data_IF_099503409368
#
_entry.id   IF_099503409368
#
_cell.length_a   1.000
_cell.length_b   1.000
_cell.length_c   1.000
_cell.angle_alpha   90.00
_cell.angle_beta   90.00
_cell.angle_gamma   90.00
#
_symmetry.space_group_name_H-M   'P 1'
#
loop_
_entity.id
_entity.type
_entity.pdbx_description
1 polymer ?
#
# COMPACT_ATOMS: atom_id res chain seq x y z
N UNK A 1 -52.25 -0.44 8.43
CA UNK A 1 -50.81 -2.10 8.49
C UNK A 1 -49.82 -0.52 8.93
N UNK A 2 -49.71 0.39 10.22
CA UNK A 2 -48.49 0.79 10.58
C UNK A 2 -47.69 0.57 11.30
N UNK A 3 -48.33 -1.39 12.31
CA UNK A 3 -47.44 -1.36 13.37
C UNK A 3 -45.96 -2.24 12.92
N UNK A 4 -45.94 -2.50 12.04
CA UNK A 4 -44.66 -3.06 11.81
C UNK A 4 -43.59 -2.91 11.73
N UNK A 5 -43.70 -1.66 10.63
CA UNK A 5 -42.47 -0.82 10.53
C UNK A 5 -41.74 -0.04 11.48
N UNK A 6 -42.67 0.80 12.24
CA UNK A 6 -42.58 1.43 13.80
C UNK A 6 -42.16 0.41 14.60
N UNK A 7 -41.71 -0.63 14.96
CA UNK A 7 -41.87 -1.66 15.66
C UNK A 7 -40.34 -1.76 15.37
N UNK A 8 -40.03 -2.00 13.80
CA UNK A 8 -38.83 -2.12 13.56
C UNK A 8 -37.91 -1.21 13.87
N UNK A 9 -38.22 0.02 13.47
CA UNK A 9 -37.32 1.14 13.69
C UNK A 9 -36.95 1.63 15.11
N UNK A 10 -37.97 0.83 16.31
CA UNK A 10 -37.81 1.27 17.61
C UNK A 10 -36.43 -0.01 17.73
N UNK A 11 -36.89 -0.93 17.37
CA UNK A 11 -35.88 -2.02 17.73
C UNK A 11 -34.51 -1.61 17.21
N UNK A 12 -34.54 -1.18 15.93
CA UNK A 12 -32.86 -0.20 15.38
C UNK A 12 -32.83 0.85 16.54
N UNK A 13 -33.71 1.65 17.14
CA UNK A 13 -32.94 2.80 17.84
C UNK A 13 -32.55 1.96 19.84
N UNK A 14 -33.27 0.85 19.68
CA UNK A 14 -32.90 0.63 21.00
C UNK A 14 -31.78 -0.46 20.83
N UNK A 15 -31.18 -0.57 19.75
CA UNK A 15 -30.06 -1.22 19.40
C UNK A 15 -28.81 -0.62 20.18
N UNK A 16 -28.59 -0.26 21.34
CA UNK A 16 -27.33 -0.01 22.25
C UNK A 16 -25.73 -0.32 21.46
N UNK A 17 -25.53 0.31 20.61
CA UNK A 17 -24.32 0.19 19.90
C UNK A 17 -23.50 -0.10 21.39
N UNK A 18 -23.19 -1.32 21.66
CA UNK A 18 -22.00 -1.93 22.70
C UNK A 18 -21.39 -1.29 21.57
N UNK A 19 -20.21 -0.42 23.16
CA UNK A 19 -19.32 0.40 22.91
C UNK A 19 -18.07 -0.55 22.08
N UNK A 20 -18.04 -0.36 21.22
CA UNK A 20 -16.78 -1.98 20.70
C UNK A 20 -15.62 -1.13 21.44
N UNK A 21 -15.52 -2.33 21.95
CA UNK A 21 -13.89 -2.89 22.12
C UNK A 21 -12.89 -2.22 21.06
N UNK A 22 -12.44 -1.45 20.86
CA UNK A 22 -11.49 -0.63 19.77
C UNK A 22 -11.26 -1.97 19.45
N UNK A 23 -11.20 -2.91 18.75
CA UNK A 23 -10.37 -4.06 18.31
C UNK A 23 -9.47 -2.98 17.44
N UNK A 24 -8.10 -3.03 18.01
CA UNK A 24 -7.10 -2.35 17.15
C UNK A 24 -6.81 -2.90 15.78
N UNK A 25 -8.03 -2.41 14.65
CA UNK A 25 -7.88 -3.27 13.64
C UNK A 25 -6.14 -2.91 12.77
N UNK A 26 -5.40 -4.58 12.39
CA UNK A 26 -4.57 -4.53 12.17
C UNK A 26 -4.01 -3.85 10.84
N UNK A 27 -3.30 -3.02 10.71
CA UNK A 27 -2.61 -2.37 9.57
C UNK A 27 -1.54 -3.94 8.67
N UNK A 28 -2.11 -4.44 8.08
CA UNK A 28 -1.37 -5.40 7.28
C UNK A 28 -0.55 -4.76 6.08
N UNK A 29 0.36 -5.05 5.83
CA UNK A 29 1.20 -4.10 4.89
C UNK A 29 2.09 -5.35 4.27
N UNK A 30 2.13 -5.77 2.67
CA UNK A 30 2.60 -6.72 2.05
C UNK A 30 3.91 -6.05 1.49
N UNK A 31 4.77 -6.21 0.82
CA UNK A 31 5.69 -6.13 0.15
C UNK A 31 6.28 -7.44 -0.21
N UNK A 32 6.21 -7.42 -1.60
CA UNK A 32 6.68 -8.59 -2.64
C UNK A 32 7.17 -7.71 -3.99
N UNK A 33 8.50 -8.53 -4.58
CA UNK A 33 9.16 -8.42 -5.92
C UNK A 33 8.03 -9.37 -6.81
N UNK A 34 7.35 -8.83 -7.72
CA UNK A 34 6.13 -9.49 -8.76
C UNK A 34 7.30 -10.12 -10.14
N UNK A 35 8.38 -9.19 -10.27
CA UNK A 35 9.06 -9.85 -11.20
C UNK A 35 8.02 -9.51 -12.56
N UNK A 36 7.64 -8.52 -13.16
CA UNK A 36 6.73 -8.14 -14.28
C UNK A 36 5.12 -8.89 -13.43
N UNK A 37 4.26 -6.90 -13.43
CA UNK A 37 2.89 -7.00 -12.98
C UNK A 37 1.82 -8.33 -13.87
N UNK A 38 2.07 -8.19 -15.08
CA UNK A 38 1.12 -8.61 -15.92
C UNK A 38 1.06 -10.45 -15.99
N UNK A 39 2.46 -11.10 -15.77
CA UNK A 39 2.29 -12.64 -15.78
C UNK A 39 2.08 -12.94 -14.13
N UNK A 40 1.93 -11.99 -13.11
CA UNK A 40 1.52 -12.37 -12.20
C UNK A 40 0.52 -11.93 -11.42
N UNK A 41 -0.67 -10.75 -11.90
CA UNK A 41 -1.52 -9.96 -11.51
C UNK A 41 -2.54 -11.58 -10.44
N UNK A 42 -3.43 -12.44 -11.10
CA UNK A 42 -3.30 -13.26 -10.22
C UNK A 42 -2.88 -13.41 -8.66
N UNK A 43 -1.82 -13.81 -8.64
CA UNK A 43 -0.82 -14.46 -7.43
C UNK A 43 -1.25 -13.45 -6.72
N UNK A 44 -0.43 -11.98 -7.03
CA UNK A 44 -0.90 -10.60 -6.45
C UNK A 44 -1.96 -10.06 -6.00
N UNK A 45 -3.34 -10.55 -6.41
CA UNK A 45 -4.66 -10.15 -6.18
C UNK A 45 -4.49 -11.58 -4.86
N UNK A 46 -4.71 -12.79 -4.86
CA UNK A 46 -5.08 -13.97 -3.91
C UNK A 46 -4.27 -13.73 -2.65
N UNK A 47 -2.96 -13.44 -2.91
CA UNK A 47 -1.78 -13.24 -2.07
C UNK A 47 -2.07 -12.23 -1.03
N UNK A 48 -2.63 -10.94 -1.38
CA UNK A 48 -3.36 -9.81 -0.91
C UNK A 48 -4.78 -10.07 -0.30
N UNK A 49 -5.33 -10.66 -0.77
CA UNK A 49 -6.63 -11.12 0.12
C UNK A 49 -6.63 -12.39 1.00
N UNK A 50 -5.32 -13.38 0.95
CA UNK A 50 -5.40 -13.79 1.66
C UNK A 50 -4.98 -13.71 3.51
N UNK A 51 -3.89 -12.40 3.15
CA UNK A 51 -3.21 -12.26 4.36
C UNK A 51 -4.03 -10.73 4.31
N UNK A 52 -4.77 -10.37 4.32
CA UNK A 52 -5.88 -9.48 3.92
C UNK A 52 -5.25 -8.23 4.59
N UNK A 53 -4.03 -7.88 3.53
CA UNK A 53 -3.43 -6.50 3.22
C UNK A 53 -4.37 -5.37 3.27
N UNK A 54 -4.08 -4.26 4.01
CA UNK A 54 -4.48 -3.24 3.65
C UNK A 54 -3.43 -2.46 2.59
N UNK A 55 -2.01 -2.42 2.35
CA UNK A 55 -1.62 -2.04 1.72
C UNK A 55 -0.36 -3.07 1.26
N UNK A 56 0.00 -2.80 -0.34
CA UNK A 56 1.11 -3.01 -0.82
C UNK A 56 2.07 -2.56 -1.81
N UNK A 57 2.96 -3.12 -1.29
CA UNK A 57 4.11 -2.60 -2.01
C UNK A 57 5.02 -3.81 -2.94
N UNK A 58 4.77 -3.29 -4.26
CA UNK A 58 5.20 -4.04 -5.54
C UNK A 58 6.24 -3.52 -6.00
N UNK A 59 7.62 -4.03 -6.44
CA UNK A 59 8.52 -4.15 -7.13
C UNK A 59 8.58 -4.99 -8.50
N UNK A 60 9.69 -4.32 -9.39
CA UNK A 60 9.76 -4.65 -10.47
C UNK A 60 8.28 -5.12 -11.10
N UNK A 61 7.81 -4.25 -11.45
CA UNK A 61 5.94 -3.93 -11.79
C UNK A 61 6.33 -4.03 -13.58
N UNK A 62 7.51 -3.41 -13.76
CA UNK A 62 7.21 -3.17 -15.53
C UNK A 62 6.63 -2.50 -16.01
N UNK A 63 6.35 -2.27 -17.50
CA UNK A 63 5.77 -1.01 -18.50
C UNK A 63 4.08 -1.67 -18.55
N UNK A 64 4.24 -2.62 -17.94
CA UNK A 64 2.74 -2.96 -17.93
C UNK A 64 1.82 -3.13 -16.50
N UNK A 65 2.19 -2.26 -15.37
CA UNK A 65 1.95 -2.30 -14.36
C UNK A 65 0.04 -2.03 -14.67
N UNK A 66 -0.05 -1.70 -15.60
CA UNK A 66 -1.90 -1.22 -15.46
C UNK A 66 -2.70 -2.27 -16.10
N UNK A 67 -2.01 -3.39 -16.58
CA UNK A 67 -2.42 -4.03 -17.49
C UNK A 67 -4.00 -5.11 -16.79
N UNK A 68 -4.00 -4.77 -15.62
CA UNK A 68 -4.62 -5.48 -14.60
C UNK A 68 -4.50 -4.73 -13.07
N UNK A 69 -5.85 -4.84 -12.40
CA UNK A 69 -5.97 -4.16 -11.05
C UNK A 69 -6.41 -4.76 -10.43
N UNK A 70 -5.52 -4.86 -8.83
CA UNK A 70 -6.17 -5.84 -7.55
C UNK A 70 -7.56 -4.88 -7.38
N UNK A 71 -8.84 -5.51 -7.39
CA UNK A 71 -10.31 -4.93 -6.97
C UNK A 71 -10.18 -4.82 -5.56
N UNK A 72 -10.90 -3.05 -5.43
CA UNK A 72 -10.98 -2.50 -3.84
C UNK A 72 -9.67 -1.63 -3.36
N UNK A 73 -8.56 -1.85 -4.40
CA UNK A 73 -7.00 -0.94 -4.09
C UNK A 73 -7.22 0.39 -4.88
N UNK A 74 -6.57 1.24 -4.68
CA UNK A 74 -6.09 2.80 -5.68
C UNK A 74 -4.84 2.08 -5.75
N UNK A 75 -4.07 2.04 -6.15
CA UNK A 75 -2.83 1.55 -7.58
C UNK A 75 -2.04 2.87 -7.82
N UNK A 76 -0.90 3.58 -7.15
CA UNK A 76 0.28 4.53 -7.28
C UNK A 76 1.43 3.92 -8.02
N UNK A 77 1.70 3.90 -8.93
CA UNK A 77 2.89 4.02 -9.70
C UNK A 77 4.08 4.75 -10.20
N UNK A 78 4.99 4.37 -9.64
CA UNK A 78 7.25 4.95 -10.71
C UNK A 78 7.17 4.21 -11.25
N UNK A 79 7.06 4.37 -12.47
CA UNK A 79 8.09 3.90 -13.60
C UNK A 79 9.49 3.66 -12.91
N UNK A 80 9.99 2.70 -13.48
CA UNK A 80 11.90 2.42 -13.27
C UNK A 80 12.30 2.84 -14.46
N UNK A 81 13.74 2.78 -14.06
CA UNK A 81 14.53 2.73 -15.07
C UNK A 81 15.01 2.25 -16.08
N UNK A 82 14.62 0.29 -16.05
CA UNK A 82 14.07 -0.44 -16.96
C UNK A 82 13.36 -0.75 -17.33
N UNK A 83 12.76 -1.53 -18.02
CA UNK A 83 11.56 -2.26 -18.45
C UNK A 83 10.98 -2.99 -17.21
N UNK A 84 11.84 -3.81 -16.51
CA UNK A 84 11.30 -4.80 -15.75
C UNK A 84 11.51 -4.46 -14.80
N UNK A 85 11.66 -3.00 -14.22
CA UNK A 85 11.46 -1.94 -13.07
C UNK A 85 9.98 -1.33 -12.32
N UNK A 86 10.36 -0.56 -11.87
CA UNK A 86 9.18 0.44 -11.36
C UNK A 86 8.75 -0.56 -9.46
N UNK A 87 7.72 0.48 -9.40
CA UNK A 87 7.04 0.20 -7.95
C UNK A 87 5.62 0.88 -7.65
N UNK A 88 4.92 0.12 -7.55
CA UNK A 88 3.63 0.03 -7.21
C UNK A 88 3.06 -0.21 -5.69
N UNK A 89 2.39 1.11 -5.67
CA UNK A 89 1.85 1.07 -3.89
C UNK A 89 0.02 1.20 -4.10
N UNK A 90 -0.12 -0.07 -3.80
CA UNK A 90 -1.55 -0.48 -4.02
C UNK A 90 -2.17 0.00 -2.25
N UNK A 91 -3.40 1.09 -2.06
CA UNK A 91 -3.82 1.52 -0.92
C UNK A 91 -5.43 1.01 -0.99
N UNK A 92 -5.78 -0.29 -0.06
CA UNK A 92 -7.41 -0.15 0.33
C UNK A 92 -8.36 1.01 -0.37
N UNK A 93 -9.37 0.87 -0.85
CA UNK A 93 -10.18 1.87 -1.22
C UNK A 93 -10.79 2.62 0.66
N UNK A 94 -10.67 1.78 1.50
CA UNK A 94 -11.22 2.73 2.58
C UNK A 94 -10.16 3.59 3.35
N UNK A 95 -9.24 3.51 2.75
CA UNK A 95 -8.33 4.46 2.87
C UNK A 95 -7.83 5.88 1.70
N UNK A 96 -7.48 6.63 2.05
CA UNK A 96 -7.25 7.93 1.00
C UNK A 96 -5.38 8.00 0.92
N UNK A 97 -5.09 7.26 -0.59
CA UNK A 97 -3.49 7.69 -0.77
C UNK A 97 -3.40 8.83 -1.41
N UNK A 98 -2.55 9.75 -1.03
CA UNK A 98 -1.87 11.10 -1.28
C UNK A 98 -0.79 10.60 -1.72
N UNK A 99 -0.11 10.96 -3.42
CA UNK A 99 1.26 10.81 -4.14
C UNK A 99 2.06 11.72 -3.95
N UNK A 100 3.17 11.68 -2.53
CA UNK A 100 4.25 12.85 -2.61
C UNK A 100 5.00 13.11 -3.80
N UNK A 101 5.40 14.23 -4.20
CA UNK A 101 6.42 14.16 -5.43
C UNK A 101 7.79 13.87 -5.15
N UNK A 102 8.25 13.15 -5.42
CA UNK A 102 9.57 12.82 -5.40
C UNK A 102 10.42 12.95 -6.72
N UNK A 103 11.36 13.23 -6.99
CA UNK A 103 12.02 12.99 -8.36
C UNK A 103 13.36 11.76 -8.29
N UNK A 104 13.25 10.65 -7.34
CA UNK A 104 13.87 9.98 -6.79
C UNK A 104 13.54 8.56 -8.16
N UNK A 105 14.63 8.02 -8.47
CA UNK A 105 14.21 7.05 -9.44
C UNK A 105 14.00 5.40 -8.93
N UNK A 106 13.07 4.77 -9.41
CA UNK A 106 12.30 3.52 -8.86
C UNK A 106 12.05 4.11 -7.12
N UNK A 107 11.42 4.83 -6.67
CA UNK A 107 10.70 5.38 -5.77
C UNK A 107 9.27 5.78 -5.72
N UNK A 108 8.60 5.47 -4.66
CA UNK A 108 7.08 5.90 -4.85
C UNK A 108 7.08 6.31 -3.76
N UNK A 109 6.35 7.58 -3.14
CA UNK A 109 6.77 8.04 -1.78
C UNK A 109 4.53 8.38 -2.21
N UNK A 110 4.05 7.72 -0.92
CA UNK A 110 2.37 7.95 -0.49
C UNK A 110 1.96 8.27 0.47
N UNK A 111 1.44 8.94 1.21
CA UNK A 111 0.21 9.11 2.36
C UNK A 111 -0.62 8.52 2.40
N UNK A 112 -0.47 7.53 3.41
CA UNK A 112 -2.03 6.89 3.66
C UNK A 112 -2.95 7.72 4.69
N UNK A 113 -4.12 8.51 4.22
CA UNK A 113 -4.46 8.81 5.39
C UNK A 113 -6.27 8.14 5.64
N UNK A 114 -6.59 8.42 6.56
CA UNK A 114 -7.79 7.94 7.20
C UNK A 114 -7.91 6.94 8.39
N UNK A 115 -6.36 6.57 8.99
CA UNK A 115 -5.66 6.06 10.09
C UNK A 115 -6.22 7.50 11.01
N UNK A 116 -5.70 6.79 12.59
CA UNK A 116 -5.58 7.57 13.64
C UNK A 116 -4.46 9.08 13.49
N UNK A 117 -3.38 8.62 12.71
CA UNK A 117 -2.31 9.27 11.83
C UNK A 117 -1.98 9.29 10.13
N UNK A 118 -1.37 9.98 9.77
CA UNK A 118 -0.70 9.76 8.48
C UNK A 118 0.49 9.22 8.08
N UNK A 119 0.26 7.66 7.92
CA UNK A 119 1.46 7.04 7.57
C UNK A 119 1.77 6.87 6.08
N UNK A 120 3.38 7.38 5.95
CA UNK A 120 4.22 7.52 5.07
C UNK A 120 4.57 6.44 4.46
N UNK A 121 4.41 5.83 2.88
CA UNK A 121 5.07 4.37 2.07
C UNK A 121 6.08 4.92 1.45
N UNK A 122 7.25 4.38 1.56
CA UNK A 122 8.34 5.08 0.46
C UNK A 122 8.73 3.35 0.06
N UNK A 123 8.00 2.84 -0.90
CA UNK A 123 8.15 1.73 -1.62
C UNK A 123 9.82 1.90 -2.87
N UNK A 124 10.05 1.22 -2.54
CA UNK A 124 11.53 1.22 -3.52
C UNK A 124 12.43 0.18 -4.29
N UNK A 125 12.62 0.29 -5.25
CA UNK A 125 13.62 -0.79 -6.40
C UNK A 125 14.98 -0.48 -6.79
N UNK A 126 15.90 -1.18 -5.80
CA UNK A 126 17.51 -1.21 -6.79
C UNK A 126 17.56 -1.81 -8.13
N UNK A 127 18.71 -1.29 -8.67
CA UNK A 127 18.44 -2.57 -9.70
C UNK A 127 19.60 -3.23 -9.17
N UNK A 128 19.96 -4.09 -9.88
CA UNK A 128 21.47 -4.82 -9.37
C UNK A 128 22.52 -3.94 -9.72
N UNK A 129 23.26 -3.95 -8.98
CA UNK A 129 24.61 -3.14 -8.67
C UNK A 129 24.66 -1.59 -8.60
N UNK A 130 23.34 -1.34 -8.31
CA UNK A 130 23.42 0.31 -8.16
C UNK A 130 23.73 0.59 -6.68
N UNK A 131 24.60 1.43 -6.22
CA UNK A 131 25.19 2.09 -5.22
C UNK A 131 24.50 3.08 -4.79
N UNK A 132 23.91 3.08 -3.65
CA UNK A 132 22.66 4.09 -3.43
C UNK A 132 22.88 4.29 -1.87
N UNK A 133 22.85 5.39 -1.58
CA UNK A 133 21.97 5.39 0.25
C UNK A 133 20.85 5.78 0.96
N UNK A 134 20.39 5.44 1.70
CA UNK A 134 19.30 5.35 2.10
C UNK A 134 18.94 7.54 2.59
N UNK A 135 19.94 7.72 2.69
CA UNK A 135 20.06 9.45 3.09
C UNK A 135 19.15 10.74 1.94
N UNK A 136 19.40 10.11 0.89
CA UNK A 136 18.72 10.73 -0.13
C UNK A 136 16.88 10.75 0.43
N UNK A 137 16.54 10.14 1.10
CA UNK A 137 15.16 10.19 1.38
C UNK A 137 14.31 10.77 2.97
N UNK A 138 16.05 11.42 3.22
CA UNK A 138 16.02 12.04 4.27
C UNK A 138 14.62 13.54 4.83
N UNK A 139 14.79 14.14 3.57
CA UNK A 139 13.76 14.91 3.37
C UNK A 139 12.42 14.57 3.38
N UNK A 140 11.88 12.89 3.21
CA UNK A 140 10.63 12.66 3.19
C UNK A 140 10.47 12.00 4.28
N UNK A 141 11.58 11.77 5.57
CA UNK A 141 11.31 10.79 6.43
C UNK A 141 10.30 11.33 7.19
N UNK A 142 9.23 10.80 8.02
CA UNK A 142 8.13 11.32 9.09
C UNK A 142 8.56 10.56 10.11
N UNK A 143 8.40 10.69 11.34
CA UNK A 143 7.57 9.99 12.36
C UNK A 143 7.01 8.55 12.07
N UNK A 144 5.87 8.57 11.11
CA UNK A 144 5.39 8.08 10.84
C UNK A 144 5.64 7.27 8.96
N UNK A 145 6.49 6.95 8.81
CA UNK A 145 7.53 6.59 8.13
C UNK A 145 7.50 4.57 7.62
N UNK A 146 7.22 4.19 6.87
CA UNK A 146 7.68 2.44 6.17
C UNK A 146 8.24 2.82 4.98
N UNK A 147 9.31 2.47 5.16
CA UNK A 147 10.46 1.66 3.95
C UNK A 147 10.62 0.73 3.92
N UNK A 148 10.27 0.39 2.51
CA UNK A 148 10.16 -0.83 2.03
C UNK A 148 10.24 -1.30 0.82
N UNK A 149 10.87 -1.66 0.05
CA UNK A 149 10.79 -2.79 -1.34
C UNK A 149 12.09 -3.76 -1.55
N UNK A 150 12.63 -3.46 -2.23
CA UNK A 150 13.68 -4.54 -3.05
C UNK A 150 15.07 -3.73 -3.30
N UNK A 151 15.84 -3.97 -2.44
CA UNK A 151 17.09 -3.12 -1.97
C UNK A 151 18.40 -3.67 -2.86
N UNK A 152 18.01 -5.20 -3.68
CA UNK A 152 19.18 -5.47 -4.07
C UNK A 152 20.83 -5.68 -3.23
N UNK A 153 20.23 -5.30 -2.09
CA UNK A 153 21.81 -4.82 -1.28
C UNK A 153 21.42 -5.34 0.31
N UNK A 154 22.87 -5.72 0.78
CA UNK A 154 22.73 -5.79 2.40
C UNK A 154 22.85 -5.55 3.15
N UNK A 155 22.48 -5.15 4.00
CA UNK A 155 22.40 -4.09 5.27
C UNK A 155 23.60 -2.95 5.62
N UNK A 156 24.78 -3.76 4.83
CA UNK A 156 25.84 -3.24 4.97
C UNK A 156 26.57 -1.94 3.79
N UNK A 157 25.66 -2.31 2.97
CA UNK A 157 25.78 -1.53 1.60
C UNK A 157 24.67 -0.09 1.58
N UNK A 158 23.58 0.30 2.36
CA UNK A 158 22.90 0.99 2.65
C UNK A 158 23.48 2.25 3.28
N UNK A 159 24.54 2.56 3.56
CA UNK A 159 25.09 3.35 3.64
C UNK A 159 25.03 3.91 5.36
#
# INVERSE_FOLDING_TARGET
MAGTLEKALKQWENITVEESVTEQALLNILCYNVQGWRSRTLEVTEIVFKIEASIGVFTEVGELWNASRIPHFNIFHQGGTNKSGGVCVAIGKHFKGCRVSCNIENTLIVDVIGLSETIRIIGMYWSAGQNRGLEELDPFITDNTIITGDFNASIKEWG
#
